data_IF_940146580221
#
_entry.id   IF_940146580221
#
_cell.length_a   1.000
_cell.length_b   1.000
_cell.length_c   1.000
_cell.angle_alpha   90.00
_cell.angle_beta   90.00
_cell.angle_gamma   90.00
#
_symmetry.space_group_name_H-M   'P 1'
#
loop_
_entity.id
_entity.type
_entity.pdbx_description
1 polymer ?
#
# COMPACT_ATOMS: atom_id res chain seq x y z
N UNK A 1 -3.42 22.18 29.38
CA UNK A 1 -4.09 20.82 30.13
C UNK A 1 -3.90 19.68 29.21
N UNK A 2 -2.91 19.14 28.97
CA UNK A 2 -2.66 17.75 27.96
C UNK A 2 -3.21 16.56 28.43
N UNK A 3 -4.25 16.35 27.78
CA UNK A 3 -4.87 15.03 27.53
C UNK A 3 -3.80 14.15 27.38
N UNK A 4 -2.74 13.59 28.02
CA UNK A 4 -1.99 12.11 27.43
C UNK A 4 -2.92 11.11 26.66
N UNK A 5 -3.39 11.34 25.59
CA UNK A 5 -3.52 10.09 24.51
C UNK A 5 -2.47 9.70 23.87
N UNK A 6 -2.22 8.35 25.06
CA UNK A 6 -1.10 7.86 24.50
C UNK A 6 -0.80 6.65 22.92
N UNK A 7 -2.35 6.91 22.84
CA UNK A 7 -3.04 6.49 21.70
C UNK A 7 -2.37 6.81 20.90
N UNK A 8 -2.66 7.98 20.25
CA UNK A 8 -2.19 9.04 19.02
C UNK A 8 -1.14 9.10 19.00
N UNK A 9 0.17 8.97 19.96
CA UNK A 9 1.39 9.01 19.90
C UNK A 9 2.07 7.66 18.96
N UNK A 10 1.15 6.53 19.77
CA UNK A 10 1.49 5.26 19.29
C UNK A 10 0.98 4.77 18.07
N UNK A 11 0.50 5.89 17.11
CA UNK A 11 -0.43 5.39 15.74
C UNK A 11 0.44 5.19 14.90
N UNK A 12 0.75 4.07 14.41
CA UNK A 12 1.31 3.00 13.60
C UNK A 12 1.27 3.72 12.07
N UNK A 13 2.89 4.47 11.53
CA UNK A 13 2.85 5.05 10.57
C UNK A 13 2.16 4.57 9.50
N UNK A 14 2.11 3.15 8.96
CA UNK A 14 1.71 2.81 8.08
C UNK A 14 -0.25 2.24 8.26
N UNK A 15 -0.89 3.10 8.68
CA UNK A 15 -2.20 2.67 8.88
C UNK A 15 -2.92 3.25 7.58
N UNK A 16 -2.13 4.03 7.05
CA UNK A 16 -2.57 4.17 6.02
C UNK A 16 -3.13 3.10 4.60
N UNK A 17 -2.45 1.89 4.75
CA UNK A 17 -2.41 0.87 4.44
C UNK A 17 -3.86 0.41 4.04
N UNK A 18 -4.30 0.67 5.12
CA UNK A 18 -5.67 0.41 5.69
C UNK A 18 -7.10 1.14 3.92
N UNK A 19 -6.52 2.07 4.02
CA UNK A 19 -7.07 2.79 2.80
C UNK A 19 -6.59 2.24 1.56
N UNK A 20 -5.36 2.20 1.08
CA UNK A 20 -4.79 1.31 0.34
C UNK A 20 -5.59 -0.02 -0.18
N UNK A 21 -5.47 -0.79 0.92
CA UNK A 21 -6.34 -1.63 0.37
C UNK A 21 -7.91 -2.12 0.25
N UNK A 22 -8.51 -1.31 1.07
CA UNK A 22 -9.59 -1.20 1.00
C UNK A 22 -9.94 -0.55 -0.71
N UNK A 23 -9.36 0.25 -0.81
CA UNK A 23 -9.70 1.12 -2.34
C UNK A 23 -9.46 0.32 -3.20
N UNK A 24 -8.52 -0.46 -3.51
CA UNK A 24 -7.98 -1.97 -4.13
C UNK A 24 -8.49 -2.72 -4.60
N UNK A 25 -9.18 -3.11 -3.45
CA UNK A 25 -10.73 -4.32 -3.05
C UNK A 25 -11.75 -3.74 -4.08
N UNK A 26 -12.50 -2.20 -3.48
CA UNK A 26 -13.30 -1.39 -4.16
C UNK A 26 -12.90 -1.23 -5.94
N UNK A 27 -11.95 -1.51 -6.29
CA UNK A 27 -11.79 -1.26 -7.88
C UNK A 27 -11.75 -2.68 -8.72
N UNK A 28 -10.83 -3.40 -7.70
CA UNK A 28 -11.36 -5.11 -8.13
C UNK A 28 -12.77 -5.56 -8.67
N UNK A 29 -13.28 -4.92 -7.46
CA UNK A 29 -14.71 -5.08 -7.76
C UNK A 29 -15.49 -4.71 -8.53
N UNK A 30 -15.52 -3.19 -8.98
CA UNK A 30 -15.70 -2.51 -9.95
C UNK A 30 -15.64 -3.00 -11.50
N UNK A 31 -14.30 -3.78 -11.02
CA UNK A 31 -13.79 -4.21 -12.73
C UNK A 31 -14.68 -5.26 -13.24
N UNK A 32 -14.97 -6.11 -11.88
CA UNK A 32 -16.32 -7.72 -12.36
C UNK A 32 -17.55 -7.09 -12.05
N UNK A 33 -17.42 -5.80 -12.33
CA UNK A 33 -19.39 -5.55 -12.10
C UNK A 33 -20.13 -5.51 -10.80
N UNK A 34 -19.50 -5.64 -9.75
CA UNK A 34 -20.17 -5.86 -8.47
C UNK A 34 -20.27 -4.63 -7.60
N UNK A 35 -21.32 -2.95 -8.31
CA UNK A 35 -21.16 -2.01 -8.60
C UNK A 35 -21.92 -1.71 -6.90
N UNK A 36 -22.33 -2.33 -6.21
CA UNK A 36 -23.18 -2.04 -4.71
C UNK A 36 -21.94 -2.40 -3.74
N UNK A 37 -21.12 -3.56 -4.03
CA UNK A 37 -20.30 -3.74 -2.82
C UNK A 37 -18.62 -2.82 -2.94
N UNK A 38 -18.59 -2.52 -4.56
CA UNK A 38 -17.59 -1.77 -4.59
C UNK A 38 -17.85 -0.04 -4.18
N UNK A 39 -18.84 0.45 -3.81
CA UNK A 39 -19.42 1.75 -3.75
C UNK A 39 -19.37 1.75 -2.08
N UNK A 40 -19.85 0.87 -1.27
CA UNK A 40 -19.65 0.64 0.05
C UNK A 40 -18.10 0.86 0.45
N UNK A 41 -17.27 -0.14 0.04
CA UNK A 41 -15.77 -0.18 0.08
C UNK A 41 -15.15 1.29 -0.11
N UNK A 42 -15.72 1.78 -1.21
CA UNK A 42 -15.14 3.39 -1.36
C UNK A 42 -15.63 3.95 -0.65
N UNK A 43 -16.73 3.79 -0.11
CA UNK A 43 -17.37 4.47 1.13
C UNK A 43 -16.46 4.41 2.49
N UNK A 44 -15.76 3.55 2.56
CA UNK A 44 -15.58 3.01 3.74
C UNK A 44 -13.93 3.42 3.68
N UNK A 45 -13.20 3.19 2.62
CA UNK A 45 -11.86 3.83 2.15
C UNK A 45 -11.92 5.71 2.40
N UNK A 46 -13.02 6.04 1.65
CA UNK A 46 -13.19 7.51 1.76
C UNK A 46 -13.31 8.67 3.44
N UNK A 47 -14.08 7.33 3.92
CA UNK A 47 -14.23 7.61 5.65
C UNK A 47 -12.97 7.67 6.70
N UNK A 48 -12.17 6.53 5.78
CA UNK A 48 -10.77 6.11 6.32
C UNK A 48 -10.06 7.09 6.20
N UNK A 49 -9.57 7.51 5.59
CA UNK A 49 -8.43 8.54 4.61
C UNK A 49 -9.05 10.19 5.55
N UNK A 50 -10.06 9.85 5.29
CA UNK A 50 -11.09 11.58 6.42
C UNK A 50 -10.08 11.36 7.82
N UNK A 51 -10.50 10.12 8.27
CA UNK A 51 -10.20 10.14 9.57
C UNK A 51 -9.25 10.31 10.29
N UNK A 52 -7.80 9.00 8.71
CA UNK A 52 -6.14 9.15 9.50
C UNK A 52 -5.56 10.32 9.07
N UNK A 53 -5.99 11.12 8.33
CA UNK A 53 -5.37 12.71 8.17
C UNK A 53 -5.51 13.26 9.06
N UNK A 54 -6.78 13.43 9.74
CA UNK A 54 -7.25 14.38 11.37
C UNK A 54 -6.54 13.50 12.40
N UNK A 55 -6.29 12.35 12.27
CA UNK A 55 -5.59 11.47 13.42
C UNK A 55 -3.66 11.86 12.82
N UNK A 56 -3.63 11.64 11.90
CA UNK A 56 -1.92 11.84 11.68
C UNK A 56 -1.62 13.32 11.69
N UNK A 57 -2.43 14.17 11.24
CA UNK A 57 -2.05 16.20 11.64
C UNK A 57 -2.66 16.53 13.33
N UNK A 58 -3.30 15.77 13.75
CA UNK A 58 -2.92 16.12 14.92
C UNK A 58 -2.05 15.23 15.98
N UNK A 59 -1.61 14.23 15.41
CA UNK A 59 -0.45 13.23 15.98
C UNK A 59 1.19 14.30 15.98
N UNK A 60 1.29 14.93 14.61
CA UNK A 60 2.35 15.59 13.90
C UNK A 60 2.07 17.13 15.19
N UNK A 61 1.59 17.34 15.20
CA UNK A 61 0.71 18.79 16.11
C UNK A 61 1.55 18.14 17.30
N UNK A 62 0.75 17.51 18.15
CA UNK A 62 1.04 17.45 19.10
C UNK A 62 1.72 16.08 19.94
N UNK A 63 2.58 15.43 18.92
CA UNK A 63 3.59 14.55 19.29
C UNK A 63 4.83 14.78 18.18
N UNK A 64 5.26 15.82 17.90
CA UNK A 64 6.39 16.44 16.49
C UNK A 64 7.26 15.56 17.36
N UNK A 65 7.65 15.27 18.04
CA UNK A 65 8.78 14.05 18.36
C UNK A 65 8.82 13.09 18.23
N UNK A 66 7.68 11.99 18.48
CA UNK A 66 7.27 11.08 18.06
C UNK A 66 7.37 11.18 16.52
N UNK A 67 6.79 11.46 15.72
CA UNK A 67 6.92 11.35 14.15
C UNK A 67 8.11 12.08 13.52
N UNK A 68 9.09 12.63 14.12
CA UNK A 68 10.65 12.90 13.98
C UNK A 68 11.46 11.49 14.04
N UNK A 69 10.86 11.21 14.89
CA UNK A 69 11.33 9.95 15.28
C UNK A 69 11.23 8.26 14.65
N UNK A 70 9.65 8.66 14.08
CA UNK A 70 9.75 7.70 13.15
C UNK A 70 10.07 7.96 11.67
N UNK A 71 9.77 9.12 11.55
CA UNK A 71 10.37 9.68 10.28
C UNK A 71 12.14 9.31 9.66
N UNK A 72 13.04 8.84 11.24
CA UNK A 72 14.06 8.60 10.89
C UNK A 72 14.76 7.37 10.92
N UNK A 73 13.34 6.31 11.84
CA UNK A 73 14.04 4.97 11.76
C UNK A 73 13.50 4.29 10.51
N UNK A 74 14.40 3.24 10.20
CA UNK A 74 14.73 2.62 9.16
C UNK A 74 13.59 1.93 8.82
N UNK A 75 13.31 1.13 9.73
CA UNK A 75 11.86 0.26 10.23
C UNK A 75 10.60 0.93 9.60
N UNK A 76 10.36 1.94 9.87
CA UNK A 76 8.79 2.55 10.08
C UNK A 76 9.10 3.33 9.22
N UNK A 77 9.89 4.31 8.49
CA UNK A 77 9.78 5.85 7.83
C UNK A 77 9.39 5.06 6.19
N UNK A 78 9.66 4.60 5.55
CA UNK A 78 8.70 3.70 4.52
C UNK A 78 7.27 3.49 4.42
N UNK A 79 6.89 3.32 5.46
CA UNK A 79 5.45 2.98 5.86
C UNK A 79 4.67 4.45 5.59
N UNK A 80 4.75 5.31 5.85
CA UNK A 80 4.33 6.71 5.43
C UNK A 80 3.79 6.79 3.98
N UNK A 81 4.87 6.43 2.99
CA UNK A 81 4.26 5.93 1.50
C UNK A 81 3.18 5.41 1.42
N UNK A 82 2.42 4.65 2.21
CA UNK A 82 0.69 4.10 2.62
C UNK A 82 0.15 5.41 2.17
N UNK A 83 0.56 6.88 2.56
CA UNK A 83 -0.49 7.77 2.56
C UNK A 83 -0.21 8.19 1.14
N UNK A 84 0.83 8.29 0.52
CA UNK A 84 0.67 8.37 -1.63
C UNK A 84 -0.01 6.93 -1.84
N UNK A 85 0.17 5.79 -1.70
CA UNK A 85 -0.26 4.78 -2.16
C UNK A 85 -2.36 4.96 -2.24
N UNK A 86 -2.52 5.01 -0.78
CA UNK A 86 -3.42 5.36 -0.33
C UNK A 86 -4.44 6.50 -1.00
N UNK A 87 -3.78 7.68 -0.91
CA UNK A 87 -4.38 8.89 -2.25
C UNK A 87 -4.43 8.56 -3.77
N UNK A 88 -3.28 7.88 -4.11
CA UNK A 88 -3.81 7.80 -5.33
C UNK A 88 -4.89 6.81 -5.61
N UNK A 89 -4.35 5.33 -4.98
CA UNK A 89 -5.58 4.44 -4.98
C UNK A 89 -7.47 4.71 -4.98
N UNK A 90 -7.27 5.76 -4.16
CA UNK A 90 -8.40 6.83 -3.74
C UNK A 90 -9.10 7.25 -5.12
N UNK A 91 -8.10 8.24 -5.44
CA UNK A 91 -8.15 9.24 -6.79
C UNK A 91 -8.63 8.40 -7.54
N UNK A 92 -7.87 7.14 -8.06
CA UNK A 92 -8.06 6.27 -9.15
C UNK A 92 -9.51 5.67 -9.08
N UNK A 93 -10.14 5.21 -7.99
CA UNK A 93 -11.33 5.00 -8.25
C UNK A 93 -12.38 5.97 -8.26
N UNK A 94 -12.19 7.25 -7.65
CA UNK A 94 -13.34 8.14 -7.66
C UNK A 94 -13.44 8.38 -9.21
N UNK A 95 -12.09 8.59 -10.41
CA UNK A 95 -12.00 8.62 -11.49
C UNK A 95 -13.27 7.46 -12.14
N UNK A 96 -12.65 6.15 -12.01
CA UNK A 96 -13.84 4.61 -12.02
C UNK A 96 -15.42 5.61 -12.22
N UNK A 97 -15.99 6.05 -10.96
CA UNK A 97 -17.37 6.66 -10.69
C UNK A 97 -17.64 7.96 -11.57
N UNK A 98 -16.79 8.64 -11.86
CA UNK A 98 -16.76 9.97 -12.80
C UNK A 98 -16.68 11.25 -11.80
N UNK A 99 -16.14 11.08 -10.50
CA UNK A 99 -16.18 11.89 -9.65
C UNK A 99 -14.40 12.62 -10.23
N UNK A 100 -14.45 13.00 -11.19
CA UNK A 100 -12.89 13.36 -11.51
C UNK A 100 -12.30 14.64 -10.94
N UNK A 101 -13.45 15.84 -10.90
CA UNK A 101 -13.25 17.12 -10.42
C UNK A 101 -12.70 16.81 -9.01
N UNK A 102 -13.05 15.64 -8.05
CA UNK A 102 -12.17 15.55 -6.79
C UNK A 102 -11.55 14.65 -7.01
N UNK A 103 -10.89 13.74 -8.19
CA UNK A 103 -9.94 12.78 -7.99
C UNK A 103 -8.75 13.52 -8.55
N UNK A 104 -8.60 14.17 -9.49
CA UNK A 104 -7.61 15.37 -9.95
C UNK A 104 -6.47 16.04 -8.77
N UNK A 105 -7.45 16.46 -7.94
CA UNK A 105 -6.81 16.89 -6.38
C UNK A 105 -6.19 16.07 -5.92
N UNK A 106 -6.48 14.99 -5.61
CA UNK A 106 -5.74 14.00 -4.94
C UNK A 106 -4.61 13.00 -6.01
N UNK A 107 -4.34 13.33 -7.18
CA UNK A 107 -3.83 13.28 -8.00
C UNK A 107 -2.46 14.16 -7.43
N UNK A 108 -2.97 15.01 -7.49
CA UNK A 108 -1.79 16.09 -7.66
C UNK A 108 -1.46 16.16 -6.08
N UNK A 109 -2.22 16.17 -4.87
CA UNK A 109 -1.46 15.58 -3.71
C UNK A 109 -0.42 14.42 -3.72
N UNK A 110 -1.04 13.06 -4.14
CA UNK A 110 -0.31 12.24 -4.45
C UNK A 110 0.87 12.69 -4.80
N UNK A 111 1.20 13.25 -6.40
CA UNK A 111 2.48 13.48 -6.42
C UNK A 111 3.56 14.51 -6.04
N UNK A 112 3.22 15.54 -5.01
CA UNK A 112 3.50 16.29 -4.08
C UNK A 112 4.14 15.36 -3.09
N UNK A 113 3.28 14.63 -2.52
CA UNK A 113 3.83 13.91 -1.16
C UNK A 113 4.68 12.73 -1.89
N UNK A 114 4.25 12.08 -3.05
CA UNK A 114 5.67 11.68 -3.56
C UNK A 114 6.49 11.85 -3.57
N UNK A 115 6.61 13.46 -4.51
CA UNK A 115 7.97 14.22 -4.68
C UNK A 115 8.69 13.70 -3.06
N UNK A 116 7.91 15.11 -2.02
CA UNK A 116 8.66 14.72 -1.01
C UNK A 116 9.18 13.74 -0.17
N UNK A 117 8.26 13.07 0.17
CA UNK A 117 8.92 12.19 0.68
C UNK A 117 9.85 10.94 -0.29
N UNK A 118 10.19 11.03 -1.80
CA UNK A 118 10.53 10.84 -2.16
C UNK A 118 12.20 10.92 -1.64
N UNK A 119 12.35 12.13 -1.71
CA UNK A 119 13.95 12.72 -1.22
C UNK A 119 13.93 12.77 0.44
N UNK A 120 12.87 13.05 0.78
CA UNK A 120 13.07 13.15 2.61
C UNK A 120 13.40 12.50 3.54
N UNK A 121 12.57 10.87 3.19
CA UNK A 121 12.12 9.31 3.69
C UNK A 121 13.69 9.08 3.33
N UNK A 122 14.62 8.70 2.09
CA UNK A 122 15.14 7.90 1.94
C UNK A 122 17.19 8.80 2.53
N UNK A 123 16.67 10.56 2.86
CA UNK A 123 17.61 10.87 2.60
C UNK A 123 17.74 11.03 4.58
N UNK A 124 16.65 11.16 5.50
CA UNK A 124 16.84 10.76 6.77
C UNK A 124 17.54 9.42 7.14
N UNK A 125 16.87 8.36 6.65
CA UNK A 125 16.80 7.09 7.03
C UNK A 125 18.45 6.81 6.88
N UNK A 126 19.59 7.31 5.51
CA UNK A 126 20.59 7.25 4.90
C UNK A 126 22.04 8.19 5.47
N UNK A 127 21.17 8.85 6.08
CA UNK A 127 22.13 9.93 6.85
C UNK A 127 21.87 9.53 8.52
N UNK A 128 21.14 8.74 8.91
CA UNK A 128 20.98 8.48 10.34
C UNK A 128 22.15 7.83 10.93
N UNK A 129 22.65 8.53 11.98
CA UNK A 129 23.83 7.67 12.49
C UNK A 129 23.75 7.52 13.77
N UNK A 130 22.97 5.98 13.56
CA UNK A 130 22.91 5.45 15.31
C UNK A 130 23.78 4.56 15.30
N UNK A 131 24.65 3.79 14.79
CA UNK A 131 25.62 3.23 14.73
C UNK A 131 25.17 1.52 14.15
N UNK A 132 24.05 1.42 13.79
CA UNK A 132 23.54 0.01 13.41
C UNK A 132 23.92 -0.29 11.85
N UNK A 133 23.69 -0.80 11.36
CA UNK A 133 23.80 -1.60 9.71
C UNK A 133 22.52 -1.35 9.29
N UNK A 134 22.15 -0.30 8.92
CA UNK A 134 21.12 0.02 7.86
C UNK A 134 20.25 -1.48 6.90
N UNK A 135 21.30 -2.45 6.82
CA UNK A 135 20.80 -3.67 6.09
C UNK A 135 20.43 -4.78 7.38
N UNK A 136 20.73 -4.60 8.67
CA UNK A 136 19.72 -5.65 9.36
C UNK A 136 18.55 -4.94 9.59
N UNK A 137 18.40 -3.67 9.35
CA UNK A 137 17.03 -3.11 9.90
C UNK A 137 16.05 -3.31 8.38
N UNK A 138 16.64 -3.30 7.21
CA UNK A 138 15.72 -3.62 5.85
C UNK A 138 14.84 -4.56 6.00
N UNK A 139 13.62 -4.06 5.93
CA UNK A 139 12.03 -4.87 6.03
C UNK A 139 11.37 -5.27 4.93
N UNK A 140 9.96 -5.54 4.94
CA UNK A 140 9.40 -5.82 4.22
C UNK A 140 8.57 -4.00 3.74
N UNK A 141 8.04 -3.67 4.35
CA UNK A 141 8.25 -1.70 4.41
C UNK A 141 9.02 -1.22 3.41
N UNK A 142 10.04 -1.12 3.25
CA UNK A 142 10.58 -0.52 2.15
C UNK A 142 10.07 -1.02 1.16
N UNK A 143 9.73 -1.59 0.45
CA UNK A 143 8.47 -2.10 -0.85
C UNK A 143 7.40 -1.08 -0.96
N UNK A 144 7.01 -0.31 0.03
CA UNK A 144 5.99 0.17 -0.17
C UNK A 144 6.06 1.58 -1.04
N UNK A 145 7.97 2.32 -0.74
CA UNK A 145 8.67 3.00 -1.58
C UNK A 145 8.55 2.94 -2.74
N UNK A 146 8.64 1.67 -3.54
CA UNK A 146 8.12 1.56 -5.16
C UNK A 146 6.73 1.62 -5.00
N UNK A 147 5.84 0.62 -4.55
CA UNK A 147 4.43 0.87 -4.66
C UNK A 147 3.90 2.25 -4.36
N UNK A 148 4.43 3.32 -3.94
CA UNK A 148 4.12 4.47 -4.17
C UNK A 148 4.51 5.15 -5.08
N UNK A 149 5.18 5.00 -5.56
CA UNK A 149 5.79 5.17 -7.38
C UNK A 149 4.83 4.88 -8.41
N UNK A 150 4.70 3.33 -8.28
CA UNK A 150 3.67 2.78 -9.26
C UNK A 150 2.20 3.39 -9.22
N UNK A 151 2.07 3.56 -7.75
CA UNK A 151 0.98 3.96 -7.67
C UNK A 151 0.37 5.33 -8.52
N UNK A 152 1.53 6.21 -8.12
CA UNK A 152 1.30 7.74 -8.96
C UNK A 152 1.48 7.35 -10.32
N UNK A 153 2.10 6.16 -10.67
CA UNK A 153 2.15 6.12 -12.21
C UNK A 153 0.57 5.54 -12.82
N UNK A 154 -0.16 4.88 -12.13
CA UNK A 154 -1.92 4.48 -12.00
C UNK A 154 -2.53 5.99 -12.03
N UNK A 155 -2.13 6.40 -11.11
CA UNK A 155 -3.55 7.55 -11.05
C UNK A 155 -3.40 8.93 -12.25
N UNK A 156 -1.90 8.98 -12.89
CA UNK A 156 -1.35 9.28 -13.67
C UNK A 156 -2.30 8.96 -14.77
N UNK A 157 -2.02 7.86 -15.23
CA UNK A 157 -2.81 7.06 -16.75
C UNK A 157 -4.22 7.12 -16.52
N UNK A 158 -4.51 7.21 -15.41
CA UNK A 158 -6.16 7.37 -15.29
C UNK A 158 -6.72 8.64 -15.20
N UNK A 159 -6.01 9.51 -14.82
CA UNK A 159 -6.77 11.27 -15.01
C UNK A 159 -6.22 11.35 -17.05
N UNK A 160 -5.26 11.14 -17.77
CA UNK A 160 -4.68 11.82 -18.71
C UNK A 160 -6.09 11.50 -19.96
N UNK A 161 -6.83 10.72 -19.94
CA UNK A 161 -7.99 10.78 -20.93
C UNK A 161 -9.03 12.23 -20.52
N UNK A 162 -9.34 12.87 -19.55
CA UNK A 162 -10.04 13.75 -18.75
C UNK A 162 -9.18 15.29 -19.07
N UNK A 163 -8.22 15.17 -19.10
CA UNK A 163 -6.81 16.42 -19.28
C UNK A 163 -7.12 17.24 -20.82
N UNK A 164 -7.63 18.49 -20.88
CA UNK A 164 -7.40 18.91 -22.00
C UNK A 164 -6.12 19.45 -22.27
N UNK A 165 -5.04 19.92 -21.61
CA UNK A 165 -3.57 20.71 -21.70
C UNK A 165 -2.89 19.56 -20.57
N UNK A 166 -1.58 19.59 -21.27
CA UNK A 166 -0.34 18.84 -20.25
C UNK A 166 -0.53 17.31 -20.45
N UNK A 167 -0.79 16.51 -21.82
CA UNK A 167 -1.06 15.28 -21.73
C UNK A 167 0.41 14.64 -21.78
N UNK A 168 1.00 15.44 -22.96
CA UNK A 168 2.75 14.96 -22.54
C UNK A 168 3.21 14.98 -21.95
N UNK A 169 3.24 15.51 -21.14
CA UNK A 169 3.78 16.06 -19.47
C UNK A 169 3.28 14.57 -18.50
N UNK A 170 1.85 14.42 -18.42
CA UNK A 170 1.48 12.97 -17.86
C UNK A 170 1.98 12.17 -18.73
N UNK A 171 1.93 11.69 -19.39
CA UNK A 171 2.80 10.78 -19.90
C UNK A 171 4.21 10.63 -19.83
N UNK A 172 4.83 11.63 -19.70
CA UNK A 172 6.35 11.71 -19.15
C UNK A 172 6.78 11.23 -17.80
N UNK A 173 5.53 12.18 -16.86
CA UNK A 173 5.57 11.70 -15.34
C UNK A 173 4.82 9.87 -15.26
N UNK A 174 4.02 9.34 -15.82
CA UNK A 174 3.69 7.90 -15.73
C UNK A 174 4.67 7.19 -16.04
N UNK A 175 5.38 7.10 -17.20
CA UNK A 175 6.70 6.71 -17.46
C UNK A 175 7.96 6.50 -16.28
N UNK A 176 8.05 8.31 -15.86
CA UNK A 176 9.04 8.56 -14.50
C UNK A 176 8.89 7.58 -13.55
N UNK A 177 7.71 7.88 -13.07
CA UNK A 177 6.89 7.46 -11.56
C UNK A 177 7.18 5.90 -11.81
N UNK A 178 6.52 5.34 -13.09
CA UNK A 178 7.03 3.84 -13.00
C UNK A 178 7.95 3.27 -13.19
N UNK A 179 8.89 3.86 -13.65
CA UNK A 179 10.23 3.32 -14.04
C UNK A 179 11.32 3.40 -12.88
N UNK A 180 10.88 4.82 -12.17
CA UNK A 180 11.31 4.91 -10.78
C UNK A 180 10.99 3.51 -10.01
N UNK A 181 9.48 3.29 -9.81
CA UNK A 181 9.39 2.45 -8.96
C UNK A 181 9.62 0.78 -9.32
N UNK A 182 9.60 0.83 -10.58
CA UNK A 182 11.01 -0.99 -10.86
C UNK A 182 12.46 -0.50 -10.33
N UNK A 183 12.90 0.72 -10.60
CA UNK A 183 14.34 0.80 -10.22
C UNK A 183 14.20 0.32 -8.62
N UNK A 184 13.53 1.02 -7.81
CA UNK A 184 13.41 0.79 -6.42
C UNK A 184 13.19 -0.82 -5.80
N UNK A 185 12.16 -0.77 -6.44
CA UNK A 185 11.61 -2.52 -6.46
C UNK A 185 13.21 -3.61 -6.55
N UNK A 186 13.69 -3.13 -7.54
CA UNK A 186 15.13 -3.52 -7.47
C UNK A 186 15.86 -4.22 -6.42
N UNK A 187 16.15 -2.54 -6.16
CA UNK A 187 17.23 -1.87 -5.28
C UNK A 187 16.82 -2.83 -3.90
N UNK A 188 15.43 -2.70 -3.22
CA UNK A 188 14.89 -2.92 -2.26
C UNK A 188 15.09 -4.46 -1.82
N UNK A 189 14.61 -5.17 -2.96
CA UNK A 189 14.54 -6.76 -3.46
C UNK A 189 16.27 -7.38 -3.00
N UNK A 190 17.05 -6.67 -3.30
CA UNK A 190 18.06 -7.05 -2.99
C UNK A 190 19.16 -6.60 -1.56
N UNK A 191 18.36 -5.51 -1.42
CA UNK A 191 18.57 -5.07 0.28
C UNK A 191 18.22 -5.87 1.02
N UNK A 192 16.82 -6.46 0.96
CA UNK A 192 15.89 -7.77 1.37
C UNK A 192 16.88 -9.04 1.49
N UNK A 193 16.92 -9.71 0.32
CA UNK A 193 17.71 -10.80 -0.06
C UNK A 193 18.92 -10.93 0.67
N UNK A 194 20.01 -9.73 0.40
CA UNK A 194 21.31 -9.26 1.14
C UNK A 194 20.83 -9.75 2.88
N UNK A 195 19.34 -9.17 3.21
CA UNK A 195 19.38 -8.85 4.75
C UNK A 195 19.25 -10.16 5.38
N UNK A 196 18.50 -11.35 4.77
CA UNK A 196 18.13 -12.53 4.69
C UNK A 196 19.43 -13.14 4.66
N UNK A 197 20.33 -12.78 3.72
CA UNK A 197 21.42 -14.14 3.47
C UNK A 197 22.46 -13.84 4.58
N UNK A 198 22.40 -12.60 5.55
CA UNK A 198 23.48 -12.47 6.27
C UNK A 198 22.83 -12.62 7.71
N UNK A 199 21.70 -12.30 7.91
CA UNK A 199 20.76 -12.42 9.20
C UNK A 199 19.76 -13.57 9.55
N UNK A 200 19.75 -14.08 8.72
CA UNK A 200 18.24 -15.25 8.34
C UNK A 200 17.06 -14.61 8.79
N UNK A 201 16.08 -14.89 9.11
CA UNK A 201 14.96 -14.67 9.43
C UNK A 201 13.89 -15.66 10.03
N UNK A 202 13.85 -14.84 11.13
CA UNK A 202 13.07 -15.67 12.28
C UNK A 202 11.31 -15.73 12.13
N UNK A 203 10.94 -16.90 12.54
CA UNK A 203 9.17 -16.39 12.35
C UNK A 203 8.69 -15.22 12.61
N UNK A 204 9.35 -14.65 13.45
CA UNK A 204 8.88 -13.32 14.43
C UNK A 204 8.70 -12.59 13.40
N UNK A 205 10.54 -12.43 13.11
CA UNK A 205 10.81 -11.39 11.15
C UNK A 205 9.56 -11.20 10.64
N UNK A 206 9.33 -12.51 10.35
CA UNK A 206 8.64 -12.58 8.97
C UNK A 206 6.90 -11.94 9.65
N UNK A 207 7.11 -10.44 9.03
CA UNK A 207 6.04 -9.67 9.35
C UNK A 207 5.19 -9.74 8.19
N UNK A 208 4.14 -9.40 8.64
CA UNK A 208 3.01 -9.20 7.17
C UNK A 208 3.43 -8.13 5.76
N UNK A 209 4.27 -6.73 6.17
CA UNK A 209 4.88 -5.95 4.92
C UNK A 209 5.89 -7.19 4.47
N UNK A 210 6.15 -8.28 4.30
CA UNK A 210 6.71 -8.70 3.60
C UNK A 210 5.92 -9.33 2.12
N UNK A 211 4.44 -9.49 2.43
CA UNK A 211 3.79 -9.53 1.20
C UNK A 211 3.80 -8.51 0.11
N UNK A 212 4.56 -7.16 0.59
CA UNK A 212 4.25 -5.87 -0.18
C UNK A 212 5.24 -6.46 -1.51
N UNK A 213 6.18 -7.31 -1.02
CA UNK A 213 6.96 -7.51 -2.67
C UNK A 213 6.53 -8.16 -3.45
N UNK A 214 5.58 -9.03 -3.54
CA UNK A 214 4.19 -9.79 -4.57
C UNK A 214 3.37 -8.13 -4.77
N UNK A 215 2.81 -7.13 -3.94
CA UNK A 215 2.27 -6.61 -4.07
C UNK A 215 2.71 -5.45 -4.59
N UNK A 216 4.08 -4.64 -4.85
CA UNK A 216 4.81 -4.18 -5.78
C UNK A 216 5.01 -4.71 -6.72
N UNK A 217 5.21 -5.21 -7.46
CA UNK A 217 4.89 -5.70 -8.73
C UNK A 217 3.73 -6.11 -9.38
N UNK A 218 3.27 -6.50 -8.58
CA UNK A 218 1.70 -6.52 -8.97
C UNK A 218 0.47 -5.27 -9.29
N UNK A 219 1.32 -3.80 -8.24
CA UNK A 219 0.96 -2.59 -8.73
C UNK A 219 1.96 -2.42 -10.36
N UNK A 220 2.92 -2.57 -10.29
CA UNK A 220 3.94 -2.32 -11.75
C UNK A 220 3.17 -2.72 -12.77
N UNK A 221 2.96 -3.87 -12.56
CA UNK A 221 1.70 -5.02 -13.53
C UNK A 221 0.75 -4.24 -14.20
N UNK A 222 0.00 -3.66 -13.01
CA UNK A 222 -0.71 -2.82 -13.28
C UNK A 222 -0.34 -1.31 -14.22
N UNK A 223 0.31 -0.75 -13.09
CA UNK A 223 0.81 0.49 -13.89
C UNK A 223 1.38 0.87 -15.54
N UNK A 224 1.79 -0.67 -15.57
CA UNK A 224 2.70 -0.97 -17.49
C UNK A 224 1.80 -1.31 -18.17
N UNK A 225 0.38 -1.94 -17.51
CA UNK A 225 -0.36 -2.05 -18.34
C UNK A 225 -1.47 -1.11 -19.02
N UNK A 226 -1.31 -0.33 -17.84
CA UNK A 226 -1.80 1.13 -18.13
C UNK A 226 -1.38 1.84 -18.99
N UNK A 227 0.14 2.19 -18.93
CA UNK A 227 0.91 3.06 -19.71
C UNK A 227 0.74 2.73 -21.30
N UNK A 228 0.74 1.62 -21.18
CA UNK A 228 0.89 0.55 -22.57
C UNK A 228 -0.51 0.63 -23.38
N UNK A 229 -1.64 0.67 -22.82
CA UNK A 229 -3.21 1.06 -23.28
C UNK A 229 -2.96 2.43 -23.40
N UNK A 230 -2.71 3.28 -22.55
CA UNK A 230 -2.51 5.03 -23.11
C UNK A 230 -2.55 5.17 -24.10
N UNK A 231 -3.29 6.00 -25.07
CA UNK A 231 -2.93 7.54 -26.23
C UNK A 231 -1.68 7.70 -26.42
N UNK A 232 -1.05 8.05 -27.85
CA UNK A 232 0.13 7.80 -28.13
C UNK A 232 0.89 9.10 -27.49
N UNK A 233 1.43 9.00 -27.03
CA UNK A 233 2.56 9.63 -26.68
C UNK A 233 4.31 10.03 -26.53
N UNK A 234 4.90 10.74 -27.16
CA UNK A 234 6.71 10.43 -27.62
C UNK A 234 7.27 9.26 -26.80
N UNK A 235 7.18 10.00 -25.54
CA UNK A 235 7.44 8.91 -24.02
C UNK A 235 7.12 7.59 -23.98
N UNK A 236 5.63 6.95 -23.93
CA UNK A 236 5.23 6.07 -24.22
C UNK A 236 5.45 5.23 -25.38
N UNK A 237 5.20 5.80 -26.42
CA UNK A 237 5.90 5.24 -27.73
C UNK A 237 7.03 4.22 -27.66
N UNK A 238 8.02 5.18 -27.25
CA UNK A 238 9.61 4.71 -27.07
C UNK A 238 9.75 3.80 -26.01
N UNK A 239 8.69 3.48 -25.06
CA UNK A 239 8.85 2.92 -23.77
C UNK A 239 7.83 1.27 -24.16
N UNK A 240 6.56 1.42 -24.74
CA UNK A 240 5.64 0.71 -25.06
C UNK A 240 6.13 -0.90 -25.08
N UNK A 241 7.44 -1.24 -25.65
CA UNK A 241 7.26 -2.76 -26.08
C UNK A 241 8.26 -3.24 -24.85
N UNK A 242 9.12 -2.46 -24.13
CA UNK A 242 9.81 -3.03 -23.02
C UNK A 242 8.61 -2.87 -21.73
N UNK A 243 8.01 -1.96 -21.29
CA UNK A 243 6.77 -2.10 -20.30
C UNK A 243 6.10 -2.85 -20.46
N UNK A 244 5.61 -3.79 -22.22
CA UNK A 244 5.00 -4.80 -22.23
C UNK A 244 5.75 -6.50 -21.51
N UNK A 245 7.22 -6.11 -22.15
CA UNK A 245 7.62 -7.35 -21.53
C UNK A 245 8.08 -7.19 -20.43
N UNK A 246 8.13 -6.49 -19.74
CA UNK A 246 8.58 -6.35 -18.04
C UNK A 246 6.82 -6.28 -17.17
N UNK A 247 5.88 -6.64 -17.78
CA UNK A 247 4.51 -6.55 -16.96
C UNK A 247 4.42 -8.05 -17.21
N UNK A 248 5.27 -8.59 -18.17
CA UNK A 248 4.66 -10.41 -18.52
C UNK A 248 5.88 -10.90 -17.33
N UNK A 249 6.79 -10.45 -17.28
CA UNK A 249 7.55 -10.72 -16.46
C UNK A 249 7.01 -10.90 -15.18
N UNK A 250 7.16 -9.70 -14.50
CA UNK A 250 6.77 -9.08 -13.12
C UNK A 250 5.40 -9.86 -12.77
N UNK A 251 4.15 -10.62 -13.65
CA UNK A 251 2.91 -11.08 -13.72
C UNK A 251 3.52 -12.15 -13.24
N UNK A 252 4.61 -13.11 -13.74
CA UNK A 252 4.64 -14.38 -13.65
C UNK A 252 5.70 -14.50 -12.73
N UNK A 253 6.43 -13.38 -11.99
CA UNK A 253 7.32 -13.91 -11.32
C UNK A 253 6.52 -13.02 -9.60
N UNK A 254 5.20 -12.43 -9.94
CA UNK A 254 4.15 -12.58 -8.90
C UNK A 254 3.36 -14.11 -8.23
N UNK A 255 3.44 -14.83 -9.19
CA UNK A 255 2.52 -15.86 -9.56
C UNK A 255 3.53 -17.00 -9.04
N UNK A 256 4.69 -16.63 -9.06
CA UNK A 256 5.90 -17.60 -8.62
C UNK A 256 6.18 -17.55 -7.39
N UNK A 257 5.65 -16.41 -6.98
CA UNK A 257 5.67 -15.66 -5.00
C UNK A 257 4.75 -16.27 -4.44
N UNK A 258 3.62 -16.36 -4.93
CA UNK A 258 2.04 -16.90 -4.19
C UNK A 258 2.70 -17.92 -3.35
N UNK A 259 3.34 -18.92 -3.94
CA UNK A 259 3.54 -20.56 -3.06
C UNK A 259 4.52 -19.99 -1.63
N UNK A 260 5.68 -19.12 -2.12
CA UNK A 260 6.55 -19.18 -0.59
C UNK A 260 6.26 -18.53 0.14
N UNK A 261 5.00 -17.15 0.16
CA UNK A 261 4.12 -16.01 0.71
C UNK A 261 3.73 -17.08 1.34
N UNK A 262 3.00 -17.57 1.28
CA UNK A 262 1.47 -18.40 1.78
C UNK A 262 2.46 -19.41 2.55
N UNK A 263 3.44 -20.56 2.16
CA UNK A 263 4.21 -20.92 2.98
C UNK A 263 5.04 -20.47 4.35
N UNK A 264 5.23 -19.71 3.92
CA UNK A 264 5.92 -18.69 5.12
C UNK A 264 4.93 -17.99 6.16
N UNK A 265 3.94 -17.84 5.51
CA UNK A 265 2.72 -18.00 6.52
C UNK A 265 2.11 -18.90 7.35
N UNK A 266 2.24 -20.16 6.80
CA UNK A 266 1.97 -21.94 7.14
C UNK A 266 3.02 -21.95 8.28
N UNK A 267 4.46 -21.35 7.69
CA UNK A 267 5.48 -22.05 8.49
C UNK A 267 5.64 -21.07 9.84
N UNK A 268 5.06 -19.89 9.95
CA UNK A 268 5.04 -18.85 11.16
C UNK A 268 3.69 -19.30 11.87
N UNK A 269 2.47 -19.25 11.16
CA UNK A 269 1.30 -19.55 12.35
C UNK A 269 1.33 -20.84 12.88
N UNK A 270 0.94 -21.80 11.60
CA UNK A 270 1.09 -23.22 11.92
C UNK A 270 1.94 -24.10 12.86
N UNK A 271 3.38 -23.65 12.27
CA UNK A 271 4.56 -24.71 12.81
C UNK A 271 4.83 -24.28 14.16
N UNK A 272 5.52 -22.49 13.94
CA UNK A 272 6.05 -22.00 14.79
C UNK A 272 4.75 -21.37 16.29
N UNK A 273 3.69 -21.30 15.67
CA UNK A 273 2.58 -21.26 16.40
C UNK A 273 2.66 -19.53 17.08
N UNK A 274 3.17 -19.05 16.17
CA UNK A 274 2.95 -17.42 16.51
C UNK A 274 1.61 -16.94 16.52
N UNK A 275 1.01 -16.41 17.32
CA UNK A 275 -0.21 -15.92 17.47
C UNK A 275 -0.89 -14.81 16.52
N UNK A 276 -2.42 -15.04 15.89
CA UNK A 276 -2.41 -14.36 15.47
C UNK A 276 -3.27 -13.25 16.14
N UNK A 277 -2.46 -11.91 16.22
CA UNK A 277 -3.10 -11.11 16.79
C UNK A 277 -3.56 -9.71 16.26
N UNK A 278 -4.22 -8.71 15.98
CA UNK A 278 -4.21 -7.89 15.33
C UNK A 278 -3.58 -6.69 15.37
N UNK A 279 -2.84 -6.86 14.63
CA UNK A 279 -1.64 -5.49 14.06
C UNK A 279 -2.18 -4.57 13.13
N UNK A 280 -1.60 -3.38 13.16
CA UNK A 280 -1.66 -2.45 11.60
C UNK A 280 -1.11 -3.03 10.42
N UNK A 281 0.13 -3.57 10.59
CA UNK A 281 0.34 -4.15 9.45
C UNK A 281 -0.34 -5.05 8.99
N UNK A 282 -1.01 -5.83 9.60
CA UNK A 282 -2.10 -7.11 9.02
C UNK A 282 -3.01 -6.15 6.96
N UNK A 283 -2.95 -5.14 7.69
CA UNK A 283 -3.50 -4.05 6.26
C UNK A 283 -2.58 -4.31 5.00
N UNK A 284 -1.03 -4.47 5.37
CA UNK A 284 -0.46 -4.74 4.57
C UNK A 284 -0.36 -6.11 3.31
N UNK A 285 -1.10 -6.90 4.31
CA UNK A 285 -1.36 -8.23 3.39
C UNK A 285 -2.65 -7.77 2.54
N UNK A 286 -3.67 -7.04 2.70
CA UNK A 286 -4.39 -7.08 2.05
C UNK A 286 -4.50 -6.28 1.09
N UNK A 287 -3.70 -5.41 0.89
CA UNK A 287 -3.09 -4.27 -0.13
C UNK A 287 -2.81 -6.04 -1.89
N UNK A 288 -1.73 -6.65 -1.28
CA UNK A 288 -0.90 -6.92 -2.42
C UNK A 288 -1.69 -8.43 -2.66
N UNK A 289 -2.63 -8.88 -2.16
CA UNK A 289 -3.31 -9.91 -2.63
C UNK A 289 -4.97 -9.29 -3.28
N UNK A 290 -5.49 -7.93 -3.34
CA UNK A 290 -6.09 -7.66 -3.99
C UNK A 290 -5.49 -6.82 -5.19
N UNK A 291 -4.21 -6.46 -5.05
CA UNK A 291 -3.73 -5.65 -6.35
C UNK A 291 -2.96 -7.16 -7.08
N UNK A 292 -2.62 -8.18 -6.76
CA UNK A 292 -2.63 -9.37 -7.72
C UNK A 292 -3.52 -9.58 -8.70
N UNK A 293 -5.10 -8.99 -7.91
CA UNK A 293 -6.27 -10.04 -8.41
C UNK A 293 -6.52 -8.98 -9.33
N UNK A 294 -6.45 -7.46 -9.30
CA UNK A 294 -6.65 -6.77 -10.00
C UNK A 294 -5.41 -6.68 -11.34
N UNK A 295 -4.37 -6.78 -10.89
CA UNK A 295 -3.70 -7.12 -11.64
C UNK A 295 -3.41 -8.49 -12.74
N UNK A 296 -4.28 -9.38 -12.71
CA UNK A 296 -4.13 -10.58 -13.30
C UNK A 296 -5.79 -10.18 -14.09
N UNK A 297 -6.63 -9.43 -13.42
CA UNK A 297 -7.86 -9.29 -14.59
C UNK A 297 -7.32 -8.36 -15.45
N UNK A 298 -6.76 -7.32 -15.58
CA UNK A 298 -5.49 -6.46 -16.22
C UNK A 298 -5.49 -6.64 -17.42
N UNK A 299 -4.23 -7.56 -16.78
CA UNK A 299 -3.58 -8.33 -18.30
C UNK A 299 -4.47 -9.08 -18.70
N UNK A 300 -5.21 -10.37 -18.11
CA UNK A 300 -6.07 -11.24 -18.82
C UNK A 300 -7.07 -10.71 -20.02
N UNK A 301 -7.76 -9.46 -19.59
CA UNK A 301 -8.22 -8.44 -20.66
C UNK A 301 -7.39 -7.75 -21.43
N UNK A 302 -6.30 -7.03 -21.39
CA UNK A 302 -5.65 -6.62 -22.14
C UNK A 302 -4.94 -7.38 -23.21
N UNK A 303 -4.15 -8.88 -23.15
CA UNK A 303 -3.75 -9.73 -23.51
C UNK A 303 -4.64 -10.44 -24.21
N UNK A 304 -6.19 -10.79 -23.78
CA UNK A 304 -6.81 -11.99 -24.17
C UNK A 304 -6.45 -13.11 -23.72
N UNK A 305 -6.40 -12.73 -22.19
CA UNK A 305 -6.28 -14.34 -21.62
C UNK A 305 -6.84 -14.99 -20.55
N UNK A 306 -8.01 -15.75 -20.94
CA UNK A 306 -9.20 -15.96 -20.12
C UNK A 306 -9.01 -16.38 -18.66
N UNK A 307 -7.87 -17.42 -18.34
CA UNK A 307 -7.24 -18.21 -17.66
C UNK A 307 -7.04 -17.48 -16.74
N UNK A 308 -6.11 -16.22 -17.13
CA UNK A 308 -5.19 -15.14 -16.51
C UNK A 308 -6.56 -14.17 -15.69
N UNK A 309 -7.63 -14.11 -16.38
CA UNK A 309 -8.52 -13.35 -15.62
C UNK A 309 -9.13 -14.21 -14.86
N UNK A 310 -9.56 -15.53 -15.01
CA UNK A 310 -10.04 -16.48 -13.81
C UNK A 310 -9.49 -16.30 -12.62
N UNK A 311 -8.26 -16.36 -12.88
CA UNK A 311 -7.45 -16.55 -11.83
C UNK A 311 -7.56 -15.15 -11.28
N UNK A 312 -7.68 -13.95 -11.86
CA UNK A 312 -8.13 -12.40 -11.00
C UNK A 312 -9.20 -12.63 -9.86
N UNK A 313 -10.27 -13.04 -10.35
CA UNK A 313 -11.54 -13.56 -10.14
C UNK A 313 -11.34 -14.11 -9.17
N UNK A 314 -10.03 -15.36 -9.26
CA UNK A 314 -10.61 -16.43 -7.31
C UNK A 314 -9.73 -15.40 -6.39
N UNK A 315 -8.71 -14.73 -6.82
CA UNK A 315 -7.91 -14.03 -6.32
C UNK A 315 -8.86 -12.69 -5.62
N UNK A 316 -9.45 -11.79 -6.19
CA UNK A 316 -10.36 -10.95 -5.69
C UNK A 316 -11.02 -11.67 -4.79
N UNK A 317 -12.27 -12.92 -4.66
CA UNK A 317 -12.51 -13.45 -4.04
C UNK A 317 -11.80 -13.53 -2.31
N UNK A 318 -9.96 -14.16 -2.96
CA UNK A 318 -9.66 -14.68 -1.50
C UNK A 318 -9.06 -12.99 -1.23
N UNK A 319 -9.35 -12.16 -1.63
CA UNK A 319 -8.82 -10.34 -1.25
C UNK A 319 -9.91 -10.46 -0.42
N UNK A 320 -11.27 -10.18 -0.49
CA UNK A 320 -12.67 -9.79 -0.07
C UNK A 320 -12.59 -10.42 1.41
N UNK A 321 -12.44 -11.99 1.28
CA UNK A 321 -12.24 -12.62 2.47
C UNK A 321 -11.11 -12.39 3.29
N UNK A 322 -10.25 -12.26 2.83
CA UNK A 322 -8.42 -11.49 3.66
C UNK A 322 -9.47 -10.07 4.48
N UNK A 323 -9.45 -9.27 3.38
CA UNK A 323 -10.01 -7.88 3.87
C UNK A 323 -11.07 -8.01 5.06
N UNK A 324 -12.03 -8.77 5.13
CA UNK A 324 -12.76 -9.15 5.86
C UNK A 324 -12.62 -9.72 6.80
N UNK A 325 -11.88 -10.66 7.03
CA UNK A 325 -10.87 -11.16 8.67
C UNK A 325 -9.87 -10.00 9.27
N UNK A 326 -9.38 -9.18 8.75
CA UNK A 326 -8.69 -8.12 9.06
C UNK A 326 -9.32 -7.10 9.76
N UNK A 327 -10.58 -6.92 8.67
CA UNK A 327 -11.32 -5.60 9.47
C UNK A 327 -11.92 -6.23 10.80
N UNK A 328 -12.89 -7.43 10.82
CA UNK A 328 -13.19 -7.89 11.96
C UNK A 328 -12.39 -8.04 13.16
N UNK A 329 -10.93 -7.98 13.02
CA UNK A 329 -10.17 -8.11 13.78
C UNK A 329 -9.52 -6.88 14.60
N UNK A 330 -9.69 -5.65 13.08
CA UNK A 330 -9.49 -4.31 13.96
C UNK A 330 -10.30 -4.12 14.70
N UNK A 331 -11.81 -4.31 14.36
CA UNK A 331 -13.20 -3.58 15.03
C UNK A 331 -13.10 -4.09 16.35
N UNK A 332 -12.75 -5.65 15.96
CA UNK A 332 -12.62 -6.39 17.71
C UNK A 332 -11.77 -5.60 18.52
N UNK A 333 -10.44 -5.42 17.85
CA UNK A 333 -9.09 -4.80 18.73
C UNK A 333 -9.85 -3.30 19.50
N UNK A 334 -10.42 -2.32 18.28
CA UNK A 334 -11.02 -1.18 19.15
C UNK A 334 -11.69 -1.26 19.71
N UNK A 335 -12.68 -2.24 20.14
CA UNK A 335 -14.01 -2.56 20.52
C UNK A 335 -13.33 -2.62 22.33
N UNK A 336 -12.74 -3.84 22.52
CA UNK A 336 -11.98 -4.64 23.43
C UNK A 336 -10.88 -3.33 24.11
N UNK A 337 -10.40 -2.54 23.44
CA UNK A 337 -9.33 -1.15 23.90
C UNK A 337 -10.34 0.00 24.67
N UNK A 338 -11.38 0.24 24.22
CA UNK A 338 -12.06 1.00 24.31
C UNK A 338 -13.26 0.70 25.58
N UNK A 339 -13.45 -0.49 25.45
CA UNK A 339 -13.96 -1.17 26.45
C UNK A 339 -13.35 -1.19 27.94
N UNK A 340 -12.19 -1.48 27.81
CA UNK A 340 -10.99 -1.51 28.76
C UNK A 340 -10.53 -0.22 29.29
N UNK A 341 -10.73 0.78 28.01
CA UNK A 341 -10.24 1.94 29.02
C UNK A 341 -11.22 2.62 29.64
N UNK A 342 -12.74 2.08 29.35
CA UNK A 342 -13.97 2.93 30.23
C UNK A 342 -13.93 2.11 31.26
N UNK A 343 -13.56 0.80 31.60
CA UNK A 343 -13.44 -0.06 32.83
C UNK A 343 -12.74 0.32 33.84
N UNK A 344 -11.75 1.10 33.59
CA UNK A 344 -10.47 1.47 34.17
C UNK A 344 -10.73 2.68 34.32
N UNK A 345 -11.36 4.07 33.78
CA UNK A 345 -12.21 4.69 34.20
C UNK A 345 -13.22 4.86 35.30
N UNK A 346 -13.87 4.03 35.51
CA UNK A 346 -15.24 3.77 35.87
C UNK A 346 -14.63 3.33 37.49
N UNK A 347 -13.25 2.40 37.93
CA UNK A 347 -12.14 2.28 38.64
C UNK A 347 -11.71 3.09 39.51
N UNK A 348 -11.48 3.82 39.07
CA UNK A 348 -10.90 5.04 39.13
C UNK A 348 -11.84 5.77 39.89
N UNK A 349 -12.86 6.30 39.12
CA UNK A 349 -13.90 7.17 40.33
C UNK A 349 -14.75 6.50 41.33
N UNK A 350 -14.71 5.21 41.35
CA UNK A 350 -15.33 4.29 42.73
C UNK A 350 -14.21 4.30 43.77
N UNK A 351 -12.95 4.23 43.35
CA UNK A 351 -12.04 3.83 44.95
C UNK A 351 -11.63 5.53 45.59
N UNK A 352 -12.07 6.36 44.85
CA UNK A 352 -11.99 7.46 45.60
C UNK A 352 -13.35 8.80 46.49
N UNK A 353 -13.97 7.62 46.56
CA UNK A 353 -14.97 7.81 47.73
C UNK A 353 -15.48 6.83 48.74
#
# INVERSE_FOLDING_TARGET
>A
MSRHHPEIERLSPGYFALVMGTGIISVGLHEVGLEPVSRVLLVIAALAYVVLWVLYVWRAVAYPQAVRTDLRNPETAFAFFTIVAATDVLAVRLVLEGYVAVAVPLVLLGAALWFVFGYLLPWQVLMARDGERILARTNGTWFIWAVASQSLAVALTVIHPHLTTGRAWVGILAVLSWSVGVALYGIVGILVLLRIVHYGITPREFEPPYWVTMGAMAIAVVAGSNIVAMGSTPMVDATRALVAGTVAIFWTFCLWLVPVLVGAGFWRHVVHRVPLVYVPTLWSIVFPVGMFAVASLNVGRVDRLPLVESLGKVALGIACVVWAVVLVAMLRHVVLVTWRGRAAAAGEQGGAA
#
